data_IF_515072001712
#
_entry.id   IF_515072001712
#
_cell.length_a   1.000
_cell.length_b   1.000
_cell.length_c   1.000
_cell.angle_alpha   90.00
_cell.angle_beta   90.00
_cell.angle_gamma   90.00
#
_symmetry.space_group_name_H-M   'P 1'
#
loop_
_entity.id
_entity.type
_entity.pdbx_description
1 polymer ?
#
# COMPACT_ATOMS: atom_id res chain seq x y z
N UNK A 1 -15.05 -12.50 -27.18
CA UNK A 1 -14.25 -12.47 -26.07
C UNK A 1 -14.11 -11.26 -25.51
N UNK A 2 -13.57 -11.16 -23.99
CA UNK A 2 -13.49 -9.41 -23.66
C UNK A 2 -12.29 -8.83 -23.88
N UNK A 3 -11.74 -8.16 -24.46
CA UNK A 3 -10.36 -7.35 -24.65
C UNK A 3 -10.22 -6.27 -23.43
N UNK A 4 -8.69 -6.51 -22.88
CA UNK A 4 -8.50 -5.33 -22.34
C UNK A 4 -7.41 -4.64 -22.07
N UNK A 5 -7.28 -3.42 -22.04
CA UNK A 5 -6.06 -2.60 -21.84
C UNK A 5 -5.33 -2.56 -20.79
N UNK A 6 -5.94 -3.00 -19.70
CA UNK A 6 -4.97 -2.89 -18.46
C UNK A 6 -5.58 -4.08 -17.23
N UNK A 7 -5.92 -5.24 -18.16
CA UNK A 7 -6.34 -6.29 -16.81
C UNK A 7 -7.36 -6.15 -16.39
N UNK A 8 -7.87 -6.36 -15.30
CA UNK A 8 -8.87 -6.97 -14.95
C UNK A 8 -8.86 -6.74 -13.36
N UNK A 9 -7.75 -5.79 -12.79
CA UNK A 9 -7.41 -6.36 -11.45
C UNK A 9 -6.89 -4.63 -10.70
N UNK A 10 -7.32 -4.92 -9.87
CA UNK A 10 -6.50 -2.75 -9.24
C UNK A 10 -6.64 -3.09 -7.92
N UNK A 11 -6.14 -2.16 -7.42
CA UNK A 11 -5.45 -1.74 -6.03
C UNK A 11 -6.57 -0.32 -5.60
N UNK A 12 -6.90 -0.41 -4.21
CA UNK A 12 -7.09 1.02 -3.96
C UNK A 12 -8.13 1.73 -4.57
N UNK A 13 -8.74 1.46 -5.03
CA UNK A 13 -9.65 2.34 -6.45
C UNK A 13 -9.14 3.35 -7.64
N UNK A 14 -7.48 2.72 -7.93
CA UNK A 14 -6.93 3.36 -8.66
C UNK A 14 -6.41 2.76 -10.06
N UNK A 15 -6.57 3.10 -11.22
CA UNK A 15 -6.24 2.61 -12.79
C UNK A 15 -7.55 2.67 -13.06
N UNK A 16 -7.71 2.21 -14.39
CA UNK A 16 -8.83 1.74 -15.49
C UNK A 16 -8.79 1.06 -16.28
N UNK A 17 -9.42 0.09 -16.82
CA UNK A 17 -9.10 -0.20 -17.72
C UNK A 17 -10.55 -0.28 -19.20
N UNK A 18 -10.07 -0.41 -20.26
CA UNK A 18 -10.99 -0.55 -21.39
C UNK A 18 -11.41 -1.97 -21.40
N UNK A 19 -12.96 -2.43 -21.63
CA UNK A 19 -13.52 -3.06 -21.93
C UNK A 19 -13.83 -3.45 -23.33
N UNK A 20 -13.51 -4.07 -23.93
CA UNK A 20 -13.53 -4.36 -25.94
C UNK A 20 -14.39 -5.67 -25.79
N UNK A 21 -15.31 -5.84 -26.49
CA UNK A 21 -16.57 -6.76 -26.92
C UNK A 21 -15.81 -7.18 -28.17
N UNK A 22 -15.33 -8.48 -28.62
CA UNK A 22 -14.73 -8.66 -29.64
C UNK A 22 -15.61 -9.96 -30.14
N UNK A 23 -16.36 -10.53 -31.25
CA UNK A 23 -16.90 -11.45 -31.94
C UNK A 23 -16.05 -12.41 -33.13
N UNK A 24 -16.07 -13.48 -32.99
CA UNK A 24 -15.77 -14.56 -34.22
C UNK A 24 -15.85 -15.10 -34.75
N UNK A 25 -16.46 -15.65 -35.94
CA UNK A 25 -17.34 -16.46 -36.64
C UNK A 25 -16.46 -18.03 -36.71
N UNK A 26 -16.71 -18.77 -35.54
CA UNK A 26 -15.92 -19.98 -35.65
C UNK A 26 -14.35 -20.00 -35.24
N UNK A 27 -13.42 -20.12 -36.20
CA UNK A 27 -12.09 -19.71 -36.17
C UNK A 27 -11.68 -18.95 -36.76
N UNK A 28 -12.67 -18.31 -37.30
CA UNK A 28 -11.96 -17.05 -38.13
C UNK A 28 -11.49 -15.92 -37.19
N UNK A 29 -10.09 -15.29 -38.25
CA UNK A 29 -9.24 -14.23 -37.41
C UNK A 29 -9.82 -12.98 -37.58
N UNK A 30 -10.54 -12.77 -38.67
CA UNK A 30 -11.04 -11.34 -38.87
C UNK A 30 -12.59 -10.94 -37.65
N UNK A 31 -12.69 -10.11 -37.11
CA UNK A 31 -13.64 -10.10 -36.05
C UNK A 31 -14.97 -9.78 -36.97
N UNK A 32 -16.26 -10.06 -36.64
CA UNK A 32 -17.72 -10.39 -37.02
C UNK A 32 -18.17 -8.93 -36.38
N UNK A 33 -18.68 -8.27 -37.42
CA UNK A 33 -19.39 -7.11 -37.07
C UNK A 33 -20.63 -7.40 -36.63
N UNK A 34 -20.92 -7.05 -35.24
CA UNK A 34 -22.54 -7.51 -34.59
C UNK A 34 -23.59 -5.80 -35.21
N UNK A 35 -24.63 -6.18 -34.93
CA UNK A 35 -25.79 -4.72 -35.08
C UNK A 35 -25.67 -3.84 -33.90
N UNK A 36 -25.71 -4.67 -32.57
CA UNK A 36 -25.63 -3.73 -31.12
C UNK A 36 -24.61 -4.83 -30.78
N UNK A 37 -24.46 -4.02 -29.57
CA UNK A 37 -23.63 -4.34 -28.02
C UNK A 37 -24.44 -3.95 -26.82
N UNK A 38 -24.63 -5.18 -25.68
CA UNK A 38 -24.63 -4.37 -24.28
C UNK A 38 -24.26 -4.86 -23.54
N UNK A 39 -23.63 -3.99 -22.25
CA UNK A 39 -22.93 -4.44 -21.42
C UNK A 39 -23.81 -4.07 -20.25
N UNK A 40 -23.73 -4.96 -19.25
CA UNK A 40 -24.14 -4.60 -17.73
C UNK A 40 -22.87 -5.19 -16.65
N UNK A 41 -23.55 -4.08 -15.83
CA UNK A 41 -22.52 -4.31 -14.42
C UNK A 41 -23.48 -5.17 -13.45
N UNK A 42 -22.96 -6.25 -12.74
CA UNK A 42 -23.84 -6.69 -11.81
C UNK A 42 -25.20 -7.12 -12.30
N UNK A 43 -25.16 -7.35 -13.95
CA UNK A 43 -27.08 -7.30 -14.39
C UNK A 43 -28.01 -6.56 -14.63
N UNK A 44 -27.14 -5.21 -14.19
CA UNK A 44 -27.87 -3.99 -14.76
C UNK A 44 -27.38 -3.72 -15.60
N UNK A 45 -27.84 -2.74 -16.84
CA UNK A 45 -27.47 -2.33 -17.79
C UNK A 45 -26.73 -0.85 -18.00
N UNK A 46 -25.41 -0.97 -18.72
CA UNK A 46 -24.35 0.36 -18.09
C UNK A 46 -24.71 1.22 -19.40
N UNK A 47 -24.09 0.36 -20.81
CA UNK A 47 -23.92 1.25 -21.98
C UNK A 47 -24.38 0.20 -23.26
N UNK A 48 -24.92 0.66 -24.33
CA UNK A 48 -25.13 0.52 -25.69
C UNK A 48 -23.84 0.61 -27.14
N UNK A 49 -22.69 0.24 -26.36
CA UNK A 49 -21.02 0.33 -27.04
C UNK A 49 -20.70 -1.11 -27.20
N UNK A 50 -19.57 -0.77 -28.06
CA UNK A 50 -18.62 -2.21 -28.18
C UNK A 50 -17.60 -2.36 -26.48
N UNK A 51 -17.69 -0.88 -26.87
CA UNK A 51 -16.38 -0.93 -25.57
C UNK A 51 -16.92 0.37 -24.49
N UNK A 52 -16.60 -0.15 -23.18
CA UNK A 52 -16.48 0.67 -22.02
C UNK A 52 -15.46 0.91 -21.31
N UNK A 53 -15.05 2.39 -20.37
CA UNK A 53 -14.28 2.33 -19.54
C UNK A 53 -14.42 1.84 -18.05
N UNK A 54 -13.75 1.41 -17.38
CA UNK A 54 -14.11 1.05 -16.21
C UNK A 54 -13.14 1.58 -15.18
N UNK A 55 -13.38 2.50 -14.55
CA UNK A 55 -12.37 2.72 -13.14
C UNK A 55 -12.82 2.07 -12.70
N UNK A 56 -11.10 1.71 -11.15
CA UNK A 56 -11.57 0.99 -10.74
C UNK A 56 -12.29 1.63 -9.03
N UNK A 57 -12.27 2.93 -9.38
CA UNK A 57 -12.91 3.74 -8.05
C UNK A 57 -14.55 3.05 -8.12
N UNK A 58 -14.86 2.92 -8.90
CA UNK A 58 -16.60 2.36 -8.94
C UNK A 58 -16.58 1.39 -8.75
N UNK A 59 -15.60 0.24 -8.06
CA UNK A 59 -15.69 -1.14 -7.92
C UNK A 59 -15.57 -1.03 -6.34
N UNK A 60 -16.22 -1.85 -5.51
CA UNK A 60 -16.60 -1.93 -4.35
C UNK A 60 -16.33 -3.61 -4.31
N UNK A 61 -14.78 -3.82 -3.99
CA UNK A 61 -14.79 -4.97 -3.55
C UNK A 61 -14.11 -6.57 -5.11
N UNK A 62 -14.99 -6.16 -5.83
CA UNK A 62 -15.27 -7.06 -7.11
C UNK A 62 -16.80 -6.63 -8.03
N UNK A 63 -16.80 -6.49 -9.45
CA UNK A 63 -17.91 -6.40 -10.31
C UNK A 63 -18.01 -7.40 -11.52
N UNK A 64 -18.74 -7.83 -12.04
CA UNK A 64 -19.37 -8.61 -13.26
C UNK A 64 -19.78 -7.74 -13.90
N UNK A 65 -18.56 -7.51 -15.20
CA UNK A 65 -19.14 -7.01 -16.28
C UNK A 65 -19.59 -7.91 -17.33
N UNK A 66 -20.54 -7.89 -18.42
CA UNK A 66 -20.83 -9.16 -18.97
C UNK A 66 -21.86 -7.95 -20.34
N UNK A 67 -21.14 -8.24 -21.60
CA UNK A 67 -21.96 -8.34 -22.98
C UNK A 67 -22.50 -9.47 -23.56
N UNK A 68 -23.51 -8.64 -24.29
CA UNK A 68 -24.29 -9.39 -25.51
C UNK A 68 -24.23 -8.85 -26.66
N UNK A 69 -24.25 -9.64 -27.25
CA UNK A 69 -23.99 -8.79 -29.02
C UNK A 69 -25.03 -9.90 -30.07
N UNK A 70 -25.49 -8.76 -30.81
CA UNK A 70 -26.94 -9.27 -31.63
C UNK A 70 -26.28 -9.06 -32.66
N UNK A 71 -27.20 -9.69 -33.90
CA UNK A 71 -27.01 -10.13 -35.17
C UNK A 71 -28.39 -10.72 -35.68
N UNK A 72 -28.90 -9.57 -36.40
CA UNK A 72 -30.57 -9.88 -37.55
C UNK A 72 -31.23 -9.96 -35.94
N UNK A 73 -31.26 -9.30 -34.85
CA UNK A 73 -32.31 -9.94 -33.62
C UNK A 73 -32.04 -10.76 -32.37
N UNK A 74 -31.12 -11.26 -33.10
CA UNK A 74 -30.49 -12.66 -32.44
C UNK A 74 -28.89 -12.34 -31.52
N UNK A 75 -29.06 -12.93 -30.49
CA UNK A 75 -27.45 -12.45 -29.46
C UNK A 75 -27.02 -13.74 -30.09
N UNK A 76 -25.52 -13.60 -30.86
CA UNK A 76 -24.70 -14.11 -31.24
C UNK A 76 -23.52 -14.52 -29.90
N UNK A 77 -23.25 -13.63 -29.69
CA UNK A 77 -22.76 -14.09 -28.47
C UNK A 77 -22.61 -12.93 -27.34
N UNK A 78 -22.19 -13.90 -25.91
CA UNK A 78 -22.18 -12.99 -24.35
C UNK A 78 -20.76 -13.57 -23.96
N UNK A 79 -20.50 -13.05 -23.54
CA UNK A 79 -18.99 -13.22 -22.23
C UNK A 79 -19.39 -12.35 -21.15
N UNK A 80 -18.62 -12.83 -19.89
CA UNK A 80 -18.21 -12.12 -19.09
C UNK A 80 -16.86 -11.72 -18.34
N UNK A 81 -16.47 -10.59 -17.86
CA UNK A 81 -15.23 -10.63 -16.87
C UNK A 81 -15.48 -10.27 -15.62
N UNK A 82 -14.96 -10.62 -14.35
CA UNK A 82 -14.97 -10.05 -13.29
C UNK A 82 -13.86 -9.04 -13.13
N UNK A 83 -14.08 -7.93 -12.80
CA UNK A 83 -13.09 -7.03 -12.28
C UNK A 83 -12.96 -6.85 -10.73
N UNK A 84 -12.20 -7.22 -9.85
CA UNK A 84 -11.49 -7.27 -8.46
C UNK A 84 -10.81 -5.83 -8.63
N UNK A 85 -11.13 -4.94 -7.52
CA UNK A 85 -10.73 -3.67 -6.84
C UNK A 85 -10.32 -4.25 -5.13
N UNK A 86 -9.17 -4.57 -5.12
CA UNK A 86 -8.35 -4.96 -3.48
C UNK A 86 -7.89 -3.60 -2.60
N UNK A 87 -8.45 -3.53 -1.20
CA UNK A 87 -7.75 -2.57 -0.80
C UNK A 87 -6.56 -3.59 0.33
N UNK A 88 -5.46 -2.92 0.07
CA UNK A 88 -4.14 -3.46 0.26
C UNK A 88 -4.07 -2.97 1.79
N UNK A 89 -4.45 -2.10 2.36
CA UNK A 89 -4.81 -1.87 3.98
C UNK A 89 -3.93 -0.96 4.05
N UNK A 90 -3.76 -0.34 5.27
CA UNK A 90 -2.94 0.42 6.15
C UNK A 90 -1.50 0.49 6.24
N UNK A 91 -0.51 0.86 5.91
CA UNK A 91 0.88 -0.10 5.93
C UNK A 91 0.91 0.66 7.06
N UNK A 92 1.38 -0.53 7.79
CA UNK A 92 2.25 -0.53 9.57
C UNK A 92 3.08 1.20 9.54
N UNK A 93 3.06 1.82 10.94
CA UNK A 93 4.10 2.02 11.23
C UNK A 93 5.68 1.92 11.42
N UNK A 94 6.60 2.19 10.92
CA UNK A 94 7.62 1.30 11.52
C UNK A 94 8.58 2.56 12.33
N UNK A 95 8.93 2.15 13.16
CA UNK A 95 9.78 3.10 13.67
C UNK A 95 11.07 2.69 13.18
N UNK A 96 12.37 3.96 13.32
CA UNK A 96 13.56 4.53 12.64
C UNK A 96 14.21 4.75 13.76
N UNK A 97 15.25 4.20 14.53
CA UNK A 97 15.98 5.49 15.17
C UNK A 97 17.28 5.65 13.99
N UNK A 98 17.54 6.97 14.32
CA UNK A 98 18.55 7.79 13.23
C UNK A 98 19.55 8.21 14.33
N UNK A 99 20.83 8.14 13.74
CA UNK A 99 21.74 8.57 14.66
C UNK A 99 22.92 9.63 13.49
N UNK A 100 23.00 10.80 14.40
CA UNK A 100 23.84 11.78 14.16
C UNK A 100 25.38 11.46 13.56
N UNK A 101 25.98 10.90 14.30
CA UNK A 101 27.40 9.62 14.65
C UNK A 101 27.61 8.55 14.07
N UNK A 102 26.41 7.73 13.96
CA UNK A 102 26.41 6.21 13.60
C UNK A 102 26.46 5.77 15.28
N UNK A 103 26.50 3.92 15.11
CA UNK A 103 26.26 3.52 16.14
C UNK A 103 27.12 2.75 16.86
N UNK A 104 28.93 2.79 15.74
CA UNK A 104 29.86 2.49 16.63
C UNK A 104 30.98 3.61 17.23
N UNK A 105 31.65 3.46 18.24
CA UNK A 105 32.29 4.57 18.89
C UNK A 105 33.40 3.84 18.58
N UNK A 106 34.60 4.84 18.85
CA UNK A 106 36.27 4.22 19.22
C UNK A 106 37.00 4.88 20.29
N UNK A 107 37.55 4.68 21.39
CA UNK A 107 38.57 5.69 22.26
C UNK A 107 38.02 6.04 23.35
N UNK A 108 36.39 5.51 23.40
CA UNK A 108 35.78 6.20 24.50
C UNK A 108 34.84 7.54 23.90
N UNK A 109 35.23 8.20 22.75
CA UNK A 109 34.44 9.40 22.55
C UNK A 109 32.98 8.87 22.11
N UNK A 110 32.30 9.36 22.49
CA UNK A 110 30.72 8.88 22.32
C UNK A 110 29.91 10.29 21.93
N UNK A 111 29.60 10.94 21.41
CA UNK A 111 28.66 12.22 21.06
C UNK A 111 27.58 11.88 20.28
N UNK A 112 26.83 11.46 19.95
CA UNK A 112 25.52 11.30 18.89
C UNK A 112 24.56 11.55 19.38
N UNK A 113 23.22 12.07 18.80
CA UNK A 113 22.08 12.09 18.97
C UNK A 113 21.04 11.26 18.23
N UNK A 114 20.77 10.48 18.67
CA UNK A 114 19.72 9.17 18.34
C UNK A 114 18.30 10.16 18.21
N UNK A 115 17.51 10.27 16.82
CA UNK A 115 16.36 10.74 16.35
C UNK A 115 15.48 9.35 15.90
N UNK A 116 14.16 9.60 17.34
CA UNK A 116 12.83 8.83 16.60
C UNK A 116 12.16 9.06 15.44
N UNK A 117 12.02 8.45 14.68
CA UNK A 117 11.67 8.61 13.06
C UNK A 117 10.19 7.39 12.81
N UNK A 118 8.97 7.96 12.79
CA UNK A 118 8.06 7.08 12.14
C UNK A 118 7.38 7.45 11.29
N UNK A 119 7.69 5.86 10.12
CA UNK A 119 7.40 5.94 8.71
C UNK A 119 5.77 5.74 8.83
N UNK A 120 4.89 6.03 7.52
CA UNK A 120 3.75 4.97 7.03
C UNK A 120 3.68 5.57 5.50
N UNK A 121 3.62 4.77 4.64
CA UNK A 121 3.93 4.77 3.08
C UNK A 121 5.16 5.51 2.62
N UNK A 122 6.23 5.24 3.51
CA UNK A 122 7.52 5.96 2.95
C UNK A 122 7.61 7.20 3.43
N UNK A 123 6.84 8.06 4.30
CA UNK A 123 6.55 9.17 4.32
C UNK A 123 6.92 9.54 6.20
N UNK A 124 7.81 10.40 6.26
CA UNK A 124 7.80 10.69 7.67
C UNK A 124 6.24 11.28 8.16
N UNK A 125 5.51 10.62 9.48
CA UNK A 125 4.60 10.69 9.95
C UNK A 125 4.18 12.12 11.26
N UNK A 126 5.13 12.02 11.88
CA UNK A 126 5.23 13.17 12.86
C UNK A 126 6.81 14.01 12.91
N UNK A 127 6.86 14.66 11.94
CA UNK A 127 7.91 15.11 11.80
C UNK A 127 8.18 16.53 13.23
N UNK A 128 7.87 16.92 13.73
CA UNK A 128 7.85 17.80 15.06
C UNK A 128 7.31 16.99 16.27
N UNK A 129 7.11 15.93 16.43
CA UNK A 129 7.28 14.84 17.55
C UNK A 129 6.34 15.22 18.98
N UNK A 130 5.03 15.94 17.90
CA UNK A 130 4.02 16.39 18.86
C UNK A 130 2.67 15.16 18.90
N UNK A 131 3.00 14.54 17.68
CA UNK A 131 1.65 13.39 17.67
C UNK A 131 1.89 12.28 18.24
N UNK A 132 3.04 11.70 18.61
CA UNK A 132 3.26 10.18 19.49
C UNK A 132 4.32 10.61 20.67
N UNK A 133 4.43 9.86 21.83
CA UNK A 133 4.94 9.88 22.81
C UNK A 133 6.53 8.95 22.54
N UNK A 134 7.43 9.57 22.64
CA UNK A 134 8.86 9.37 22.36
C UNK A 134 9.47 8.83 23.41
N UNK A 135 9.26 7.72 24.01
CA UNK A 135 9.46 6.83 25.39
C UNK A 135 11.39 6.16 25.19
N UNK A 136 12.50 6.44 25.40
CA UNK A 136 13.86 5.96 25.22
C UNK A 136 13.27 4.71 26.20
N UNK A 137 14.63 3.53 26.10
CA UNK A 137 14.63 2.73 27.40
C UNK A 137 16.19 2.55 26.81
N UNK A 138 16.94 1.90 27.50
CA UNK A 138 18.24 0.87 27.65
C UNK A 138 18.76 0.13 28.34
N UNK A 139 19.54 -0.92 27.39
CA UNK A 139 19.70 -1.96 28.03
C UNK A 139 21.30 -2.14 28.28
N UNK A 140 21.91 -2.73 29.20
CA UNK A 140 23.42 -2.34 29.35
C UNK A 140 24.15 -4.10 28.50
N UNK A 141 25.35 -3.56 28.87
CA UNK A 141 26.38 -5.13 27.83
C UNK A 141 25.86 -6.46 28.14
N UNK A 142 25.39 -6.07 29.26
CA UNK A 142 24.90 -7.31 30.35
C UNK A 142 23.51 -8.19 29.74
N UNK A 143 23.05 -7.12 28.94
CA UNK A 143 21.57 -7.58 28.91
C UNK A 143 20.18 -7.45 30.07
N UNK A 144 20.88 -7.00 31.13
CA UNK A 144 20.40 -5.68 32.28
C UNK A 144 19.26 -4.69 32.00
N UNK A 145 18.05 -4.36 32.45
CA UNK A 145 17.74 -2.98 31.79
C UNK A 145 18.17 -1.84 32.86
N UNK A 146 18.94 -0.86 31.99
CA UNK A 146 19.52 0.24 33.26
C UNK A 146 18.07 1.13 33.80
N UNK A 147 17.78 0.70 34.72
CA UNK A 147 16.65 0.93 35.79
C UNK A 147 16.74 3.00 35.87
N UNK A 148 17.77 3.28 36.57
CA UNK A 148 18.00 4.53 36.48
C UNK A 148 18.17 5.39 35.32
N UNK A 149 18.82 4.83 34.15
CA UNK A 149 18.16 5.41 33.27
C UNK A 149 17.09 5.46 32.79
N UNK A 150 16.47 4.39 32.62
CA UNK A 150 15.10 4.28 32.18
C UNK A 150 14.05 5.34 32.63
N UNK A 151 14.20 5.38 34.12
CA UNK A 151 13.55 6.24 35.00
C UNK A 151 13.88 7.78 34.43
N UNK A 152 14.92 7.69 34.29
CA UNK A 152 15.32 9.42 34.09
C UNK A 152 14.37 10.09 32.53
N UNK A 153 14.63 8.96 31.30
CA UNK A 153 13.46 9.12 30.23
C UNK A 153 12.58 8.66 30.05
N UNK A 154 11.61 8.94 30.95
CA UNK A 154 10.06 8.45 30.82
C UNK A 154 9.43 9.51 30.06
N UNK A 155 9.82 10.59 29.79
CA UNK A 155 9.05 11.68 29.62
C UNK A 155 9.10 11.51 28.28
N UNK A 156 8.23 12.11 27.33
CA UNK A 156 8.44 11.96 25.65
C UNK A 156 9.51 13.00 25.22
N UNK A 157 10.34 12.11 24.45
CA UNK A 157 11.77 13.11 23.88
C UNK A 157 11.83 12.56 22.33
N UNK A 158 11.11 12.77 21.58
CA UNK A 158 11.79 12.52 20.02
C UNK A 158 13.37 12.33 19.61
N UNK A 159 14.18 13.03 20.23
CA UNK A 159 15.60 12.68 20.45
C UNK A 159 16.59 12.84 21.64
N UNK A 160 17.62 12.12 21.87
CA UNK A 160 17.91 11.39 23.29
C UNK A 160 19.89 12.00 22.15
N UNK A 161 20.21 12.38 23.53
CA UNK A 161 21.44 12.70 23.10
C UNK A 161 22.29 11.51 23.99
N UNK A 162 23.12 10.67 23.39
CA UNK A 162 24.15 9.53 23.94
C UNK A 162 25.54 10.09 24.30
N UNK A 163 25.94 9.77 25.28
CA UNK A 163 27.40 10.36 25.75
C UNK A 163 28.26 8.84 25.77
N UNK A 164 29.61 9.48 26.50
CA UNK A 164 30.43 8.02 26.86
C UNK A 164 29.82 8.00 28.59
N UNK A 165 29.46 8.46 29.35
CA UNK A 165 28.55 7.89 30.81
C UNK A 165 27.56 7.18 30.48
N UNK A 166 26.85 6.35 29.40
CA UNK A 166 25.33 6.19 28.55
C UNK A 166 26.15 5.16 28.56
N UNK A 167 26.97 4.54 28.30
CA UNK A 167 27.61 3.34 27.49
C UNK A 167 29.09 3.04 28.13
N UNK A 168 28.61 1.41 28.46
CA UNK A 168 29.67 0.64 29.44
C UNK A 168 29.83 -0.56 28.15
N UNK A 169 31.15 -0.42 27.86
CA UNK A 169 31.45 -1.32 26.56
C UNK A 169 30.35 -1.34 25.20
N UNK A 170 29.00 -1.85 25.85
CA UNK A 170 28.22 -1.66 24.76
C UNK A 170 26.68 -1.15 25.67
N UNK A 171 25.81 -0.78 24.92
CA UNK A 171 24.57 -0.93 25.31
C UNK A 171 23.61 -0.57 24.38
N UNK A 172 22.34 -1.29 24.88
CA UNK A 172 21.23 -1.23 23.39
C UNK A 172 20.11 0.08 24.00
N UNK A 173 19.77 0.20 22.73
CA UNK A 173 18.94 1.84 22.77
C UNK A 173 17.68 1.39 22.06
N UNK A 174 16.51 1.81 22.53
CA UNK A 174 15.11 0.91 22.11
C UNK A 174 14.28 1.88 22.49
N UNK A 175 13.33 2.57 21.34
CA UNK A 175 12.81 3.64 21.71
C UNK A 175 11.26 3.11 20.97
N UNK A 176 9.75 3.26 22.19
CA UNK A 176 8.76 3.50 22.20
C UNK A 176 7.95 4.16 21.74
N UNK A 177 6.95 4.56 20.43
CA UNK A 177 5.90 5.62 20.26
C UNK A 177 4.54 5.39 20.05
#
# INVERSE_FOLDING_TARGET
EVETTNGLQFKNGKGSTTLTARIYFGSDAIETKADSYSWTKDGTLVANVQEITVDASGIDGKAVYAYKATVNEKVVASRSVTITNVDDGTSPINLVIDSSNGYQFKNNIINTTFTAILYQNNKEIDSDGTKFAYIWSKTNSDGTVDTAWNLAHQTSQKSITITNSDVWQRATFDCTA
#
